data_IF_543335056401
#
_entry.id   IF_543335056401
#
_cell.length_a   1.000
_cell.length_b   1.000
_cell.length_c   1.000
_cell.angle_alpha   90.00
_cell.angle_beta   90.00
_cell.angle_gamma   90.00
#
_symmetry.space_group_name_H-M   'P 1'
#
loop_
_entity.id
_entity.type
_entity.pdbx_description
1 polymer ?
#
# COMPACT_ATOMS: atom_id res chain seq x y z
N UNK A 1 4.29 19.84 11.96
CA UNK A 1 3.62 18.78 12.12
C UNK A 1 4.34 17.08 11.78
N UNK A 2 4.38 15.99 12.51
CA UNK A 2 4.87 14.62 11.97
C UNK A 2 4.31 14.33 11.16
N UNK A 3 4.71 13.87 10.21
CA UNK A 3 3.70 13.22 8.82
C UNK A 3 4.68 11.71 9.23
N UNK A 4 3.05 11.28 9.46
CA UNK A 4 3.10 9.44 9.80
C UNK A 4 3.13 8.65 8.15
N UNK A 5 3.33 7.58 8.67
CA UNK A 5 3.28 6.59 6.93
C UNK A 5 2.56 5.20 7.72
N UNK A 6 2.60 4.58 6.23
CA UNK A 6 1.83 3.74 6.48
C UNK A 6 2.95 2.53 5.68
N UNK A 7 3.40 1.39 5.54
CA UNK A 7 4.07 0.70 4.49
C UNK A 7 3.09 -0.87 3.79
N UNK A 8 2.90 -1.32 3.38
CA UNK A 8 2.56 -1.86 2.12
C UNK A 8 3.42 -3.38 3.18
N UNK A 9 2.38 -4.15 3.53
CA UNK A 9 3.07 -5.54 4.23
C UNK A 9 3.86 -6.63 3.28
N UNK A 10 4.93 -7.22 3.70
CA UNK A 10 5.72 -7.73 2.77
C UNK A 10 6.51 -7.23 1.75
N UNK A 11 6.52 -5.60 1.26
CA UNK A 11 7.11 -5.13 0.81
C UNK A 11 7.95 -5.75 0.10
N UNK A 12 9.63 -5.96 0.75
CA UNK A 12 10.39 -6.75 0.11
C UNK A 12 10.92 -7.64 -0.59
N UNK A 13 9.35 -8.79 0.08
CA UNK A 13 9.77 -10.30 -0.74
C UNK A 13 8.72 -9.80 -1.81
N UNK A 14 8.04 -8.66 -2.01
CA UNK A 14 7.17 -8.52 -3.18
C UNK A 14 7.92 -7.89 -4.41
N UNK A 15 8.54 -6.86 -4.23
CA UNK A 15 9.60 -5.65 -5.05
C UNK A 15 10.95 -6.05 -4.67
N UNK A 16 11.65 -6.82 -5.16
CA UNK A 16 13.16 -6.99 -5.34
C UNK A 16 14.43 -5.69 -6.56
N UNK A 17 13.23 -4.98 -6.70
CA UNK A 17 13.45 -3.45 -7.81
C UNK A 17 14.53 -2.43 -6.45
N UNK A 18 15.64 -2.72 -6.54
CA UNK A 18 15.88 -2.03 -5.53
C UNK A 18 16.44 -0.62 -6.23
N UNK A 19 17.86 -0.09 -6.55
CA UNK A 19 17.96 1.27 -7.45
C UNK A 19 16.93 1.56 -8.97
N UNK A 20 15.91 1.02 -8.92
CA UNK A 20 15.16 1.33 -10.06
C UNK A 20 13.87 1.23 -9.46
N UNK A 21 12.95 2.28 -10.25
CA UNK A 21 11.79 2.99 -10.10
C UNK A 21 11.22 2.07 -11.29
N UNK A 22 10.66 0.93 -11.63
CA UNK A 22 9.87 0.86 -12.92
C UNK A 22 8.55 1.31 -13.00
N UNK A 23 8.68 1.60 -14.10
CA UNK A 23 6.75 2.48 -14.75
C UNK A 23 6.00 1.23 -13.91
N UNK A 24 5.95 0.50 -13.50
CA UNK A 24 4.63 -0.78 -13.24
C UNK A 24 4.90 -1.75 -12.16
N UNK A 25 4.24 -2.10 -11.50
CA UNK A 25 4.05 -3.33 -10.43
C UNK A 25 3.51 -4.60 -10.74
N UNK A 26 3.65 -5.67 -10.28
CA UNK A 26 3.20 -7.47 -10.59
C UNK A 26 2.15 -7.00 -9.60
N UNK A 27 1.14 -7.52 -10.39
CA UNK A 27 -0.06 -7.69 -9.14
C UNK A 27 0.03 -9.74 -9.40
N UNK A 28 0.01 -10.34 -8.48
CA UNK A 28 0.46 -11.62 -8.29
C UNK A 28 -1.06 -12.40 -8.02
N UNK A 29 -1.43 -13.05 -9.13
CA UNK A 29 -2.79 -13.71 -9.00
C UNK A 29 -3.00 -14.54 -7.89
N UNK A 30 -1.95 -14.94 -6.82
CA UNK A 30 -2.77 -15.90 -5.75
C UNK A 30 -3.04 -14.32 -5.00
N UNK A 31 -3.11 -13.58 -4.77
CA UNK A 31 -4.30 -12.38 -4.69
C UNK A 31 -5.93 -12.71 -4.58
N UNK A 32 -5.99 -13.82 -5.65
CA UNK A 32 -7.82 -13.86 -5.43
C UNK A 32 -7.84 -15.00 -5.04
N UNK A 33 -6.55 -15.36 -3.80
CA UNK A 33 -7.00 -16.85 -2.91
C UNK A 33 -6.77 -16.28 -1.67
N UNK A 34 -6.69 -14.85 -1.54
CA UNK A 34 -6.69 -13.70 -0.22
C UNK A 34 -7.73 -13.88 0.59
N UNK A 35 -8.38 -14.25 1.33
CA UNK A 35 -9.59 -14.06 1.96
C UNK A 35 -9.60 -12.58 2.57
N UNK A 36 -9.05 -12.00 3.04
CA UNK A 36 -8.85 -10.70 3.39
C UNK A 36 -9.19 -9.73 2.02
N UNK A 37 -8.74 -10.12 0.71
CA UNK A 37 -8.42 -9.31 -0.13
C UNK A 37 -10.10 -9.64 -0.59
N UNK A 38 -10.47 -10.39 -0.68
CA UNK A 38 -11.70 -10.93 -1.79
C UNK A 38 -12.97 -10.66 -0.46
N UNK A 39 -12.86 -9.97 0.65
CA UNK A 39 -14.15 -9.70 1.42
C UNK A 39 -13.95 -8.31 1.40
N UNK A 40 -13.09 -7.50 0.56
CA UNK A 40 -13.29 -5.94 0.33
C UNK A 40 -13.95 -5.74 -0.59
N UNK A 41 -14.70 -4.29 -0.30
CA UNK A 41 -15.78 -4.16 -1.04
C UNK A 41 -14.64 -3.49 -2.51
N UNK A 42 -15.56 -3.76 -4.12
CA UNK A 42 -14.86 -3.12 -4.92
C UNK A 42 -13.99 -2.16 -4.99
N UNK A 43 -14.39 -1.04 -4.56
CA UNK A 43 -13.64 0.15 -4.17
C UNK A 43 -12.49 0.32 -3.84
N UNK A 44 -12.79 -0.72 -2.44
CA UNK A 44 -11.64 -0.72 -1.67
C UNK A 44 -10.39 -1.40 -2.37
N UNK A 45 -10.91 -2.87 -3.10
CA UNK A 45 -10.06 -3.49 -3.93
C UNK A 45 -8.88 -2.52 -4.56
N UNK A 46 -10.06 -1.60 -5.31
CA UNK A 46 -9.15 -0.42 -6.26
C UNK A 46 -8.45 0.71 -5.64
N UNK A 47 -8.38 1.02 -4.75
CA UNK A 47 -7.95 1.74 -3.60
C UNK A 47 -7.01 1.22 -3.05
N UNK A 48 -7.10 0.20 -2.87
CA UNK A 48 -5.90 -0.94 -2.24
C UNK A 48 -4.46 -0.92 -3.49
N UNK A 49 -4.80 -1.06 -4.55
CA UNK A 49 -3.92 -0.90 -6.26
C UNK A 49 -3.61 -0.46 -6.53
N UNK A 50 -4.34 0.83 -6.10
CA UNK A 50 -3.54 2.49 -6.12
C UNK A 50 -2.25 2.79 -5.24
N UNK A 51 -3.23 2.67 -3.87
CA UNK A 51 -1.85 2.39 -3.02
C UNK A 51 -0.46 1.82 -3.25
N UNK A 52 -0.67 0.37 -3.88
CA UNK A 52 0.07 -0.36 -3.79
C UNK A 52 1.17 0.65 -5.26
N UNK A 53 0.34 1.20 -5.88
CA UNK A 53 1.13 1.97 -7.48
C UNK A 53 1.53 3.24 -6.45
N UNK A 54 1.46 3.80 -5.99
CA UNK A 54 1.85 4.96 -4.95
C UNK A 54 3.18 4.77 -4.15
N UNK A 55 3.20 3.00 -4.03
CA UNK A 55 4.47 2.77 -2.74
C UNK A 55 4.79 2.03 -3.39
N UNK A 56 5.01 2.14 -4.50
CA UNK A 56 6.12 1.15 -5.62
C UNK A 56 7.06 2.90 -6.31
N UNK A 57 6.65 3.89 -5.93
CA UNK A 57 7.53 5.26 -5.95
C UNK A 57 8.43 5.41 -4.73
N UNK A 58 7.55 5.15 -3.83
CA UNK A 58 8.26 5.38 -2.26
C UNK A 58 8.22 4.58 -1.23
N UNK A 59 8.94 3.30 -2.11
CA UNK A 59 10.01 2.15 -1.21
C UNK A 59 8.92 1.64 -0.23
N UNK A 60 7.55 1.64 -1.04
CA UNK A 60 6.61 0.75 -0.05
C UNK A 60 5.93 1.29 1.38
N UNK A 61 5.88 3.03 1.07
CA UNK A 61 5.37 3.92 1.88
C UNK A 61 4.09 4.61 1.57
N UNK A 62 3.49 4.45 2.08
CA UNK A 62 2.05 5.76 2.07
C UNK A 62 2.18 6.89 3.13
N UNK A 63 1.66 8.12 2.78
CA UNK A 63 1.13 8.81 3.90
C UNK A 63 0.18 8.22 4.42
N UNK A 64 0.00 8.30 5.83
CA UNK A 64 -1.32 8.72 6.58
C UNK A 64 -2.10 9.57 6.43
N UNK A 65 -2.43 9.99 5.38
CA UNK A 65 -2.94 11.42 4.76
C UNK A 65 -4.18 11.05 4.12
N UNK A 66 -5.11 10.57 4.61
CA UNK A 66 -6.39 10.44 3.34
C UNK A 66 -6.60 11.44 2.29
N UNK A 67 -6.55 12.76 3.17
CA UNK A 67 -7.04 13.66 1.89
C UNK A 67 -5.98 13.83 0.81
N UNK A 68 -4.59 13.92 0.81
CA UNK A 68 -3.26 13.84 0.16
C UNK A 68 -4.04 12.61 -0.79
N UNK A 69 -4.17 11.93 0.05
CA UNK A 69 -3.80 10.64 -1.06
C UNK A 69 -4.85 10.94 -2.30
N UNK A 70 -6.02 10.84 -1.66
CA UNK A 70 -7.51 10.86 -2.53
C UNK A 70 -7.55 12.07 -3.46
N UNK A 71 -6.89 12.89 -3.74
CA UNK A 71 -6.30 13.52 -4.64
C UNK A 71 -5.32 13.38 -5.42
N UNK A 72 -4.07 12.97 -5.09
CA UNK A 72 -3.14 12.24 -5.50
C UNK A 72 -3.26 11.18 -6.59
N UNK A 73 -4.06 9.89 -6.29
CA UNK A 73 -4.55 8.95 -6.55
C UNK A 73 -6.03 9.43 -7.34
N UNK A 74 -6.64 10.12 -7.28
CA UNK A 74 -8.03 10.74 -8.02
C UNK A 74 -9.35 9.98 -7.89
N UNK A 75 -9.53 9.47 -6.64
CA UNK A 75 -10.28 8.73 -6.04
C UNK A 75 -11.00 9.51 -5.04
N UNK A 76 -12.03 8.59 -4.36
CA UNK A 76 -12.90 8.97 -3.25
C UNK A 76 -13.67 7.63 -2.41
N UNK A 77 -13.62 8.24 -1.02
CA UNK A 77 -13.80 7.55 0.04
C UNK A 77 -12.78 6.28 0.39
N UNK A 78 -11.36 7.13 0.14
CA UNK A 78 -10.08 5.73 0.54
C UNK A 78 -10.16 6.38 2.05
N UNK A 79 -10.75 4.90 2.66
CA UNK A 79 -10.22 4.34 4.00
C UNK A 79 -9.36 3.80 4.26
N UNK A 80 -8.10 4.33 4.80
CA UNK A 80 -6.92 3.60 4.99
C UNK A 80 -6.88 2.87 6.68
N UNK A 81 -7.97 2.88 7.41
CA UNK A 81 -7.76 1.95 8.26
C UNK A 81 -8.35 0.98 8.15
N UNK A 82 -9.41 0.09 7.31
CA UNK A 82 -9.96 -1.02 6.94
C UNK A 82 -8.48 -1.92 6.14
N UNK A 83 -7.27 -0.79 6.33
CA UNK A 83 -6.36 -2.03 4.99
C UNK A 83 -5.17 -2.37 5.74
N UNK A 84 -5.22 -1.70 7.35
CA UNK A 84 -4.43 -2.22 8.39
C UNK A 84 -5.21 -2.79 9.05
N UNK A 85 -6.69 -2.87 9.31
CA UNK A 85 -6.93 -4.08 10.00
C UNK A 85 -7.14 -5.37 9.35
N UNK A 86 -7.33 -5.52 7.84
CA UNK A 86 -7.32 -6.22 6.80
C UNK A 86 -5.41 -6.81 6.16
N UNK A 87 -4.63 -6.43 7.37
CA UNK A 87 -3.43 -6.30 6.87
C UNK A 87 -2.59 -6.38 5.61
N UNK A 88 -3.08 -5.70 5.06
CA UNK A 88 -2.85 -5.09 3.92
C UNK A 88 -1.48 -3.82 4.08
N UNK A 89 -1.73 -2.99 5.33
CA UNK A 89 -0.78 -2.06 5.75
C UNK A 89 -0.53 -1.85 6.86
N UNK A 90 0.51 -1.34 7.45
CA UNK A 90 1.16 -1.76 8.81
C UNK A 90 1.60 -0.11 9.09
N UNK A 91 1.50 -0.33 10.54
CA UNK A 91 2.08 0.96 10.49
C UNK A 91 3.86 1.14 10.20
N UNK A 92 3.99 2.18 10.20
CA UNK A 92 5.94 2.09 9.56
C UNK A 92 6.45 3.08 10.59
N UNK A 93 7.44 1.99 11.52
CA UNK A 93 8.09 2.67 12.50
C UNK A 93 8.77 4.25 12.34
N UNK A 94 9.53 4.35 10.73
CA UNK A 94 10.19 5.02 10.72
C UNK A 94 10.18 5.61 8.72
N UNK A 95 10.19 7.03 8.74
CA UNK A 95 10.38 7.53 7.20
C UNK A 95 11.45 6.76 6.76
N UNK A 96 11.35 5.97 5.87
CA UNK A 96 12.56 5.45 5.12
C UNK A 96 12.68 4.27 5.21
N UNK A 97 12.38 3.28 5.77
CA UNK A 97 12.52 1.93 5.74
C UNK A 97 11.43 0.88 6.47
N UNK A 98 11.06 0.39 5.12
CA UNK A 98 10.18 -0.51 5.25
C UNK A 98 10.56 -1.61 5.61
N UNK A 99 9.59 -2.23 6.79
CA UNK A 99 10.21 -3.80 7.55
C UNK A 99 10.45 -4.83 6.91
N UNK A 100 11.32 -5.93 6.45
CA UNK A 100 10.96 -7.11 6.45
C UNK A 100 10.26 -7.49 7.54
N UNK A 101 8.82 -7.77 7.28
CA UNK A 101 8.36 -8.78 8.62
C UNK A 101 8.51 -10.07 8.40
N UNK A 102 8.94 -10.95 9.48
CA UNK A 102 9.02 -12.37 9.38
C UNK A 102 8.19 -13.19 9.43
#
# INVERSE_FOLDING_TARGET
MTTHFLAVKNWAEFQHYGKRNPPWIKLHRALLDDYAFCSLADASKAHLMLLWVYASQNDGQVPDDTPFLERKLSCQGLDLQIFVEAGFLIKSPRPGLALAAR
#
